data_IF_116418550382
#
_entry.id   IF_116418550382
#
_cell.length_a   1.000
_cell.length_b   1.000
_cell.length_c   1.000
_cell.angle_alpha   90.00
_cell.angle_beta   90.00
_cell.angle_gamma   90.00
#
_symmetry.space_group_name_H-M   'P 1'
#
loop_
_entity.id
_entity.type
_entity.pdbx_description
1 polymer ?
#
# COMPACT_ATOMS: atom_id res chain seq x y z
N UNK A 1 -65.74 44.91 -69.70
CA UNK A 1 -64.92 44.57 -70.30
C UNK A 1 -63.57 45.28 -69.30
N UNK A 2 -62.36 44.19 -69.30
CA UNK A 2 -61.83 44.37 -68.29
C UNK A 2 -60.67 44.98 -69.06
N UNK A 3 -60.12 46.06 -68.85
CA UNK A 3 -58.60 46.34 -69.44
C UNK A 3 -57.82 47.35 -67.97
N UNK A 4 -56.95 46.74 -67.53
CA UNK A 4 -55.81 47.95 -66.49
C UNK A 4 -55.04 48.61 -66.51
N UNK A 5 -54.47 49.57 -66.42
CA UNK A 5 -53.60 50.13 -65.97
C UNK A 5 -52.84 50.63 -64.72
N UNK A 6 -52.08 50.39 -64.30
CA UNK A 6 -51.19 50.32 -63.16
C UNK A 6 -50.02 51.17 -63.19
N UNK A 7 -50.06 52.37 -61.87
CA UNK A 7 -49.14 52.60 -61.59
C UNK A 7 -47.81 52.00 -60.58
N UNK A 8 -46.76 52.11 -61.09
CA UNK A 8 -45.72 51.63 -59.76
C UNK A 8 -45.38 52.20 -58.71
N UNK A 9 -45.31 51.36 -57.55
CA UNK A 9 -44.71 52.37 -56.42
C UNK A 9 -43.02 51.73 -56.14
N UNK A 10 -42.33 52.97 -55.80
CA UNK A 10 -40.92 52.84 -56.31
C UNK A 10 -40.54 51.62 -54.52
N UNK A 11 -39.56 51.04 -54.95
CA UNK A 11 -38.80 50.78 -53.68
C UNK A 11 -38.17 51.09 -52.72
N UNK A 12 -38.02 51.01 -51.46
CA UNK A 12 -37.29 51.60 -50.57
C UNK A 12 -36.22 51.28 -49.96
N UNK A 13 -34.73 51.67 -50.42
CA UNK A 13 -33.73 51.39 -49.80
C UNK A 13 -33.50 49.75 -48.90
N UNK A 14 -32.17 48.85 -49.48
CA UNK A 14 -31.96 48.13 -48.72
C UNK A 14 -31.35 48.03 -47.70
N UNK A 15 -31.62 47.95 -46.21
CA UNK A 15 -30.91 48.02 -44.62
C UNK A 15 -29.99 47.18 -44.73
N UNK A 16 -28.78 47.62 -44.13
CA UNK A 16 -27.45 46.72 -44.50
C UNK A 16 -27.92 45.73 -42.92
N UNK A 17 -27.24 44.95 -43.44
CA UNK A 17 -26.99 43.44 -42.47
C UNK A 17 -26.31 43.77 -41.98
N UNK A 18 -26.36 43.18 -40.37
CA UNK A 18 -25.46 43.66 -39.01
C UNK A 18 -24.32 41.97 -39.13
N UNK A 19 -23.50 42.73 -39.12
CA UNK A 19 -22.05 41.57 -39.08
C UNK A 19 -22.52 41.00 -37.77
N UNK A 20 -22.66 39.93 -37.47
CA UNK A 20 -22.58 38.51 -36.12
C UNK A 20 -21.45 38.23 -36.38
N UNK A 21 -21.08 38.83 -34.40
CA UNK A 21 -19.73 38.83 -33.94
C UNK A 21 -19.83 37.06 -33.66
N UNK A 22 -18.70 36.37 -34.27
CA UNK A 22 -18.76 34.78 -34.08
C UNK A 22 -18.49 34.69 -32.20
N UNK A 23 -19.28 33.79 -31.67
CA UNK A 23 -19.12 33.63 -30.30
C UNK A 23 -17.56 32.82 -30.32
N UNK A 24 -16.64 33.42 -29.44
CA UNK A 24 -15.32 33.04 -28.66
C UNK A 24 -15.77 32.13 -27.77
N UNK A 25 -16.04 30.51 -28.61
CA UNK A 25 -15.97 29.41 -27.61
C UNK A 25 -14.61 29.64 -26.27
N UNK A 26 -14.77 30.14 -25.29
CA UNK A 26 -13.60 30.55 -24.51
C UNK A 26 -14.04 28.85 -23.82
N UNK A 27 -12.57 28.07 -24.31
CA UNK A 27 -12.46 26.55 -23.77
C UNK A 27 -12.39 26.58 -22.08
N UNK A 28 -13.45 25.38 -21.51
CA UNK A 28 -13.41 25.55 -20.49
C UNK A 28 -11.70 25.14 -19.76
N UNK A 29 -10.98 26.07 -18.96
CA UNK A 29 -10.15 25.63 -18.23
C UNK A 29 -10.19 24.48 -17.42
N UNK A 30 -9.76 23.58 -17.69
CA UNK A 30 -10.57 22.20 -16.83
C UNK A 30 -9.26 22.73 -15.27
N UNK A 31 -10.24 23.11 -14.90
CA UNK A 31 -9.94 22.99 -13.28
C UNK A 31 -10.30 21.65 -12.59
N UNK A 32 -8.93 21.22 -12.50
CA UNK A 32 -9.00 19.71 -11.87
C UNK A 32 -10.11 19.91 -10.29
N UNK A 33 -11.65 19.54 -10.29
CA UNK A 33 -12.21 19.45 -9.26
C UNK A 33 -11.50 18.74 -8.36
N UNK A 34 -12.00 19.26 -6.74
CA UNK A 34 -11.46 18.18 -5.93
C UNK A 34 -11.69 16.55 -6.16
N UNK A 35 -10.79 15.95 -5.49
CA UNK A 35 -10.35 14.59 -5.96
C UNK A 35 -11.83 13.78 -5.14
N UNK A 36 -13.02 12.95 -5.78
CA UNK A 36 -13.26 12.45 -5.07
C UNK A 36 -12.92 11.50 -3.62
N UNK A 37 -13.73 11.44 -2.60
CA UNK A 37 -13.25 10.31 -1.49
C UNK A 37 -12.41 8.96 -1.69
N UNK A 38 -13.53 8.36 -2.74
CA UNK A 38 -12.80 6.85 -2.66
C UNK A 38 -11.54 7.19 -4.01
N UNK A 39 -11.48 7.79 -5.13
CA UNK A 39 -10.09 7.90 -5.28
C UNK A 39 -8.91 8.96 -4.81
N UNK A 40 -9.40 9.64 -3.73
CA UNK A 40 -8.52 9.88 -2.72
C UNK A 40 -7.83 8.25 -1.40
N UNK A 41 -8.73 7.80 -1.05
CA UNK A 41 -8.58 6.66 -0.71
C UNK A 41 -8.16 5.50 -1.38
N UNK A 42 -8.05 5.11 -2.44
CA UNK A 42 -7.40 4.62 -3.73
C UNK A 42 -5.94 5.37 -3.72
N UNK A 43 -5.65 6.07 -4.06
CA UNK A 43 -4.62 7.02 -4.10
C UNK A 43 -3.33 7.08 -2.98
N UNK A 44 -4.01 6.95 -1.57
CA UNK A 44 -3.51 6.38 -0.27
C UNK A 44 -2.87 5.34 -0.22
N UNK A 45 -4.42 3.95 -0.29
CA UNK A 45 -3.76 2.80 -0.87
C UNK A 45 -2.57 2.40 -1.23
N UNK A 46 -2.80 3.23 -2.28
CA UNK A 46 -1.77 2.98 -3.59
C UNK A 46 -0.20 2.92 -3.20
N UNK A 47 -0.36 4.59 -2.93
CA UNK A 47 1.24 4.74 -2.66
C UNK A 47 1.63 4.26 -0.97
N UNK A 48 1.04 3.82 -0.82
CA UNK A 48 1.26 3.31 0.63
C UNK A 48 2.09 1.76 0.68
N UNK A 49 0.84 0.95 -0.18
CA UNK A 49 1.73 -0.35 -0.70
C UNK A 49 2.95 0.00 -1.06
N UNK A 50 3.46 0.94 -1.83
CA UNK A 50 4.59 0.70 -2.34
C UNK A 50 5.27 1.49 -1.90
N UNK A 51 5.34 2.33 -0.67
CA UNK A 51 5.94 2.62 -0.12
C UNK A 51 6.60 1.53 1.22
N UNK A 52 5.50 0.19 1.12
CA UNK A 52 6.54 -0.70 2.07
C UNK A 52 7.67 -1.31 1.25
N UNK A 53 7.64 -1.43 0.08
CA UNK A 53 8.60 -1.54 -0.50
C UNK A 53 9.76 -1.01 -0.64
N UNK A 54 9.69 0.43 -0.65
CA UNK A 54 10.98 1.72 -0.98
C UNK A 54 11.27 1.91 -0.15
N UNK A 55 10.53 1.64 1.58
CA UNK A 55 10.92 1.90 2.38
C UNK A 55 11.95 0.77 2.82
N UNK A 56 11.28 -0.79 3.16
CA UNK A 56 12.10 -2.04 3.83
C UNK A 56 13.12 -2.35 2.78
N UNK A 57 13.42 -2.74 1.42
CA UNK A 57 14.18 -2.82 0.39
C UNK A 57 15.18 -2.38 0.63
N UNK A 58 15.62 -1.35 1.12
CA UNK A 58 16.83 -0.55 1.57
C UNK A 58 18.10 -0.68 2.76
N UNK A 59 16.27 -0.84 3.79
CA UNK A 59 16.81 -1.15 5.55
C UNK A 59 17.70 -3.34 4.72
N UNK A 60 16.90 -3.89 4.51
CA UNK A 60 17.43 -4.88 4.88
C UNK A 60 18.93 -5.27 3.80
N UNK A 61 19.05 -4.70 2.83
CA UNK A 61 20.00 -4.89 1.41
C UNK A 61 21.27 -4.15 1.70
N UNK A 62 21.09 -3.08 2.87
CA UNK A 62 22.05 -1.67 2.70
C UNK A 62 21.49 -1.06 3.92
N UNK A 63 21.10 -0.47 4.56
CA UNK A 63 20.90 0.50 5.70
C UNK A 63 21.82 -0.95 6.89
N UNK A 64 20.91 -1.90 7.07
CA UNK A 64 21.33 -2.99 8.14
C UNK A 64 22.08 -3.97 7.62
N UNK A 65 22.91 -4.11 7.02
CA UNK A 65 24.00 -4.95 6.38
C UNK A 65 24.89 -5.37 7.28
N UNK A 66 25.54 -4.50 7.89
CA UNK A 66 26.30 -4.22 8.84
C UNK A 66 26.30 -5.43 10.36
N UNK A 67 25.19 -4.77 10.62
CA UNK A 67 24.29 -5.08 11.85
C UNK A 67 23.50 -6.46 12.01
N UNK A 68 23.28 -6.99 11.37
CA UNK A 68 22.20 -8.17 10.66
C UNK A 68 23.22 -9.16 10.03
N UNK A 69 24.23 -8.53 9.09
CA UNK A 69 25.32 -9.99 9.15
C UNK A 69 26.62 -10.01 9.97
N UNK A 70 27.04 -8.95 10.03
CA UNK A 70 28.20 -9.38 11.19
C UNK A 70 28.47 -9.99 12.36
N UNK A 71 29.12 -10.76 12.73
CA UNK A 71 28.65 -11.27 14.37
C UNK A 71 29.68 -10.55 15.38
N UNK A 72 30.60 -9.95 14.80
CA UNK A 72 31.54 -8.79 15.74
C UNK A 72 30.65 -7.57 15.93
N UNK A 73 29.57 -7.14 14.91
CA UNK A 73 29.30 -5.54 15.09
C UNK A 73 29.06 -4.83 16.83
N UNK A 74 28.57 -6.04 17.18
CA UNK A 74 27.72 -5.12 18.05
C UNK A 74 29.22 -5.06 19.06
N UNK A 75 30.14 -5.51 19.06
CA UNK A 75 31.82 -5.35 19.68
C UNK A 75 32.67 -4.49 18.99
N UNK A 76 32.06 -3.60 18.06
CA UNK A 76 32.57 -2.92 17.15
C UNK A 76 32.94 -2.97 15.53
N UNK A 77 32.82 -4.41 15.11
CA UNK A 77 33.49 -4.27 13.92
C UNK A 77 32.22 -3.67 12.77
N UNK A 78 32.56 -3.62 11.36
CA UNK A 78 31.54 -3.20 10.54
C UNK A 78 31.45 -1.76 10.86
N UNK A 79 30.24 -1.28 10.32
CA UNK A 79 30.13 0.62 9.95
C UNK A 79 28.44 -0.01 10.75
N UNK A 80 28.72 1.15 11.51
CA UNK A 80 27.55 1.51 12.44
C UNK A 80 26.72 2.89 11.57
N UNK A 81 26.99 3.80 10.67
CA UNK A 81 26.38 5.05 10.06
C UNK A 81 24.86 4.70 9.46
N UNK A 82 24.93 3.05 8.72
CA UNK A 82 23.47 3.37 8.33
C UNK A 82 22.33 2.43 8.92
N UNK A 83 22.36 2.64 10.34
CA UNK A 83 21.67 1.96 11.55
C UNK A 83 20.85 2.93 11.66
N UNK A 84 21.03 4.53 11.81
CA UNK A 84 19.81 5.50 12.30
C UNK A 84 18.75 5.77 10.99
N UNK A 85 19.43 5.60 9.71
CA UNK A 85 18.59 6.01 8.74
C UNK A 85 17.60 4.36 8.63
N UNK A 86 18.15 3.60 8.59
CA UNK A 86 17.42 2.13 8.55
C UNK A 86 16.62 2.06 9.37
N UNK A 87 16.65 2.81 10.59
CA UNK A 87 15.46 2.75 11.64
C UNK A 87 14.09 3.77 11.22
N UNK A 88 14.89 4.77 10.81
CA UNK A 88 13.70 5.66 9.97
C UNK A 88 12.99 5.42 9.05
N UNK A 89 13.68 4.21 8.18
CA UNK A 89 12.49 3.98 6.92
C UNK A 89 11.90 2.87 7.45
N UNK A 90 12.44 1.61 8.31
CA UNK A 90 11.11 0.60 9.32
C UNK A 90 10.40 1.66 9.88
N UNK A 91 9.88 2.45 10.29
CA UNK A 91 8.82 3.73 10.88
C UNK A 91 8.29 3.62 9.72
N UNK A 92 8.63 4.06 8.87
CA UNK A 92 7.67 4.90 7.48
C UNK A 92 7.46 3.45 7.18
N UNK A 93 8.15 2.52 6.91
CA UNK A 93 7.57 0.77 6.45
C UNK A 93 5.99 0.30 7.21
N UNK A 94 6.45 0.65 8.70
CA UNK A 94 5.03 0.83 9.79
C UNK A 94 3.87 1.48 9.73
N UNK A 95 4.40 2.31 9.37
CA UNK A 95 3.41 3.85 9.07
C UNK A 95 2.52 3.36 8.01
N UNK A 96 3.34 3.23 6.92
CA UNK A 96 3.12 2.75 5.28
C UNK A 96 1.81 1.47 5.70
N UNK A 97 2.23 0.51 6.27
CA UNK A 97 1.69 -0.83 6.64
C UNK A 97 0.14 -0.44 7.09
N UNK A 98 -0.04 0.88 8.35
CA UNK A 98 -0.99 1.34 8.99
C UNK A 98 -1.78 1.82 8.02
N UNK A 99 -1.31 2.65 7.11
CA UNK A 99 -2.19 3.92 6.23
C UNK A 99 -2.59 2.62 4.62
N UNK A 100 -2.06 1.99 4.27
CA UNK A 100 -2.75 0.95 3.61
C UNK A 100 -4.16 0.18 4.58
N UNK A 101 -4.08 -0.13 5.52
CA UNK A 101 -5.52 -0.51 6.31
C UNK A 101 -6.57 0.61 6.79
N UNK A 102 -5.75 1.54 7.09
CA UNK A 102 -6.67 2.82 7.15
C UNK A 102 -7.46 2.87 5.67
N UNK A 103 -6.86 3.41 5.09
CA UNK A 103 -7.33 4.17 3.55
C UNK A 103 -8.47 2.88 2.56
N UNK A 104 -7.91 1.21 3.25
CA UNK A 104 -9.37 0.41 2.45
C UNK A 104 -10.29 0.17 3.67
N UNK A 105 -10.25 0.33 4.73
CA UNK A 105 -11.27 0.23 5.44
C UNK A 105 -12.68 1.16 5.05
N UNK A 106 -12.35 2.01 4.35
CA UNK A 106 -13.06 2.91 3.91
C UNK A 106 -14.03 1.92 3.12
N UNK A 107 -13.32 1.94 2.15
CA UNK A 107 -14.04 1.03 1.37
C UNK A 107 -14.73 -0.85 1.27
N UNK A 108 -13.53 -1.35 1.66
CA UNK A 108 -13.90 -2.97 2.22
C UNK A 108 -15.05 -3.29 3.24
N UNK A 109 -15.27 -2.37 4.17
CA UNK A 109 -16.44 -2.56 5.30
C UNK A 109 -17.63 -2.61 4.31
N UNK A 110 -18.31 -2.21 3.33
CA UNK A 110 -19.24 -1.73 2.04
C UNK A 110 -19.64 -3.18 1.84
N UNK A 111 -18.53 -4.39 1.92
CA UNK A 111 -18.70 -5.51 1.07
C UNK A 111 -18.28 -6.65 2.24
N UNK A 112 -17.42 -6.68 3.51
CA UNK A 112 -17.10 -7.73 4.30
C UNK A 112 -17.10 -6.64 5.61
N UNK A 113 -17.76 -6.47 6.91
CA UNK A 113 -17.21 -5.58 7.86
C UNK A 113 -16.30 -6.81 8.21
N UNK A 114 -16.24 -8.38 8.47
CA UNK A 114 -15.53 -9.01 9.10
C UNK A 114 -13.78 -9.19 8.83
N UNK A 115 -13.79 -8.91 7.32
CA UNK A 115 -12.67 -9.34 6.16
C UNK A 115 -12.20 -7.81 6.36
N UNK A 116 -12.56 -6.54 6.64
CA UNK A 116 -12.16 -5.19 6.81
C UNK A 116 -11.53 -5.00 8.08
N UNK A 117 -12.18 -5.45 8.91
CA UNK A 117 -11.84 -5.13 10.15
C UNK A 117 -10.76 -6.45 10.55
N UNK A 118 -10.57 -7.40 10.39
CA UNK A 118 -9.82 -8.45 10.17
C UNK A 118 -8.19 -7.59 9.18
N UNK A 119 -8.70 -7.32 8.49
CA UNK A 119 -7.42 -6.52 7.47
C UNK A 119 -6.21 -5.43 8.02
N UNK A 120 -7.54 -4.47 8.95
CA UNK A 120 -6.89 -3.75 9.64
C UNK A 120 -6.10 -3.99 10.58
N UNK A 121 -7.09 -5.47 11.82
CA UNK A 121 -6.09 -5.66 12.47
C UNK A 121 -4.81 -6.56 12.42
N UNK A 122 -4.67 -7.07 10.67
CA UNK A 122 -3.50 -7.83 10.46
C UNK A 122 -2.20 -7.07 9.88
N UNK A 123 -2.69 -5.54 9.24
CA UNK A 123 -1.37 -4.54 9.27
C UNK A 123 -1.19 -3.89 10.67
N UNK A 124 -1.84 -3.08 11.72
CA UNK A 124 -1.03 -2.95 12.81
C UNK A 124 -0.47 -3.72 13.24
N UNK A 125 -0.71 -5.34 13.70
CA UNK A 125 0.15 -6.38 13.97
C UNK A 125 1.44 -6.21 13.74
N UNK A 126 1.35 -6.57 12.09
CA UNK A 126 2.84 -6.36 11.36
C UNK A 126 3.82 -5.18 11.27
N UNK A 127 2.85 -3.78 11.19
CA UNK A 127 3.66 -2.68 12.15
C UNK A 127 4.06 -2.66 13.41
N UNK A 128 3.51 -3.60 14.22
CA UNK A 128 3.58 -3.53 15.68
C UNK A 128 5.18 -3.96 15.50
N UNK A 129 5.43 -5.30 14.82
CA UNK A 129 6.20 -6.61 14.88
C UNK A 129 7.18 -5.42 14.02
N UNK A 130 7.48 -4.93 13.28
CA UNK A 130 8.63 -4.13 12.51
C UNK A 130 9.03 -3.38 13.52
N UNK A 131 7.99 -2.40 14.49
CA UNK A 131 8.56 -1.66 15.67
C UNK A 131 9.49 -2.48 16.17
N UNK A 132 8.71 -3.46 17.01
CA UNK A 132 9.91 -4.70 17.70
C UNK A 132 11.48 -4.88 16.75
N UNK A 133 11.21 -5.08 16.02
CA UNK A 133 12.40 -5.28 14.61
C UNK A 133 13.23 -4.49 15.05
N UNK A 134 12.87 -3.11 14.62
CA UNK A 134 13.43 -1.97 14.82
C UNK A 134 14.15 -1.71 16.05
N UNK A 135 13.34 -1.57 17.16
CA UNK A 135 13.57 -1.66 18.86
C UNK A 135 14.95 -2.15 19.33
N UNK A 136 14.69 -3.47 18.18
CA UNK A 136 15.92 -4.50 18.90
C UNK A 136 17.31 -4.15 17.95
N UNK A 137 17.11 -3.37 16.69
CA UNK A 137 18.50 -3.23 16.28
C UNK A 137 18.88 -1.88 16.57
N UNK A 138 18.37 -1.02 16.96
CA UNK A 138 18.33 0.16 17.39
C UNK A 138 19.18 0.06 19.28
N UNK A 139 18.62 -1.09 19.66
CA UNK A 139 19.05 -1.60 20.93
C UNK A 139 20.33 -1.99 20.97
N UNK A 140 20.77 -2.69 19.88
CA UNK A 140 22.70 -3.05 19.18
C UNK A 140 23.27 -2.20 18.98
N UNK A 141 22.64 -1.09 18.60
CA UNK A 141 23.18 -0.22 17.78
C UNK A 141 24.05 0.98 19.16
N UNK A 142 22.95 1.42 20.08
CA UNK A 142 23.03 1.77 21.41
C UNK A 142 24.23 1.08 22.40
N UNK A 143 24.20 -0.75 22.34
CA UNK A 143 25.09 -0.90 23.06
C UNK A 143 26.56 -1.20 22.90
N UNK A 144 26.84 -0.70 21.40
CA UNK A 144 27.96 -1.16 20.54
C UNK A 144 28.62 0.57 21.09
N UNK A 145 27.69 2.12 20.75
CA UNK A 145 28.21 2.99 20.71
C UNK A 145 28.98 3.05 22.41
N UNK A 146 27.86 2.46 23.67
CA UNK A 146 27.99 2.70 24.57
C UNK A 146 29.40 1.43 25.58
N UNK A 147 29.09 0.12 24.87
CA UNK A 147 30.12 -0.56 25.52
C UNK A 147 31.24 -1.18 24.29
N UNK A 148 30.92 -0.66 23.47
CA UNK A 148 32.31 -1.38 22.18
C UNK A 148 33.62 -0.77 22.82
N UNK A 149 34.86 -1.66 23.10
CA UNK A 149 36.07 -1.31 23.50
C UNK A 149 35.91 -0.47 24.64
N UNK A 150 35.44 -0.01 25.73
CA UNK A 150 34.86 0.67 27.06
C UNK A 150 35.89 -0.47 27.76
N UNK A 151 36.65 0.51 28.63
CA UNK A 151 37.40 -0.09 29.56
C UNK A 151 36.63 -1.41 31.01
N UNK A 152 36.85 -2.82 31.11
CA UNK A 152 35.72 -3.13 31.98
C UNK A 152 34.50 -3.79 31.72
N UNK A 153 33.93 -3.44 29.89
CA UNK A 153 33.02 -4.11 29.33
C UNK A 153 33.69 -5.46 29.04
N UNK A 154 32.96 -6.38 29.39
CA UNK A 154 32.78 -8.06 28.66
C UNK A 154 32.36 -8.31 27.50
N UNK A 155 33.45 -8.24 26.35
CA UNK A 155 32.83 -8.68 25.15
C UNK A 155 32.50 -9.77 25.09
N UNK A 156 32.16 -11.17 25.86
CA UNK A 156 31.48 -11.66 25.37
C UNK A 156 29.96 -11.67 25.72
N UNK A 157 30.04 -11.01 26.93
CA UNK A 157 28.28 -10.69 27.72
C UNK A 157 27.61 -9.71 26.68
N UNK A 158 28.61 -8.55 26.01
CA UNK A 158 28.29 -7.71 25.18
C UNK A 158 27.84 -8.52 23.78
N UNK A 159 28.42 -9.81 23.25
CA UNK A 159 27.76 -10.49 22.13
C UNK A 159 26.73 -11.31 22.39
N UNK A 160 26.90 -11.58 23.87
CA UNK A 160 25.91 -12.71 24.05
C UNK A 160 24.21 -11.89 23.82
N UNK A 161 24.39 -10.20 24.57
CA UNK A 161 22.98 -9.52 24.38
C UNK A 161 22.85 -8.80 23.51
N UNK A 162 24.20 -8.66 22.17
CA UNK A 162 23.71 -8.67 20.48
C UNK A 162 22.75 -9.06 20.39
N UNK A 163 23.60 -10.59 20.65
CA UNK A 163 22.86 -11.71 19.39
C UNK A 163 21.26 -11.82 19.87
N UNK A 164 21.17 -11.51 21.46
CA UNK A 164 19.58 -12.02 21.54
C UNK A 164 18.65 -10.90 21.13
N UNK A 165 18.78 -9.81 20.89
CA UNK A 165 18.33 -8.68 20.21
C UNK A 165 18.25 -8.58 18.64
N UNK A 166 19.38 -9.18 17.77
CA UNK A 166 19.28 -9.60 16.58
C UNK A 166 18.49 -11.16 16.84
N UNK A 167 17.83 -11.82 17.46
CA UNK A 167 17.34 -13.29 17.42
C UNK A 167 15.85 -12.45 17.70
N UNK A 168 15.75 -11.65 18.08
CA UNK A 168 14.01 -10.75 18.23
C UNK A 168 13.84 -10.13 17.33
N UNK A 169 15.00 -9.52 16.43
CA UNK A 169 14.57 -8.52 15.06
C UNK A 169 14.16 -9.75 13.95
N UNK A 170 15.05 -11.03 14.46
CA UNK A 170 14.57 -12.04 13.28
C UNK A 170 13.32 -12.37 13.58
N UNK A 171 13.42 -13.18 14.38
CA UNK A 171 11.66 -12.99 14.72
C UNK A 171 10.68 -12.40 14.68
N UNK A 172 10.57 -11.47 14.93
CA UNK A 172 10.15 -10.23 14.43
C UNK A 172 9.46 -10.16 12.87
N UNK A 173 10.60 -10.43 11.94
CA UNK A 173 10.44 -10.28 10.71
C UNK A 173 9.61 -11.28 10.17
N UNK A 174 10.38 -12.68 10.36
CA UNK A 174 9.26 -13.71 9.82
C UNK A 174 7.85 -13.66 10.31
N UNK A 175 7.53 -13.63 11.52
CA UNK A 175 6.54 -13.20 11.92
C UNK A 175 5.10 -11.88 11.76
N UNK A 176 5.69 -10.53 10.90
CA UNK A 176 5.52 -9.82 10.44
C UNK A 176 5.58 -10.04 9.39
N UNK A 177 6.51 -9.06 8.47
CA UNK A 177 6.59 -9.05 6.71
C UNK A 177 6.65 -10.72 6.41
N UNK A 178 6.98 -11.79 7.53
CA UNK A 178 7.07 -12.54 6.47
C UNK A 178 5.43 -13.87 6.44
N UNK A 179 4.63 -13.41 7.64
CA UNK A 179 3.65 -14.22 7.62
C UNK A 179 2.11 -13.26 7.31
N UNK A 180 2.35 -12.30 8.16
CA UNK A 180 0.29 -11.10 8.51
C UNK A 180 0.59 -11.11 6.59
N UNK A 181 1.15 -10.95 5.50
CA UNK A 181 0.98 -10.96 4.01
C UNK A 181 -0.04 -11.48 3.59
N UNK A 182 0.27 -12.76 4.05
CA UNK A 182 -0.60 -13.88 4.12
C UNK A 182 -2.35 -14.10 4.58
N UNK A 183 -2.68 -13.13 5.79
CA UNK A 183 -3.58 -12.94 6.33
C UNK A 183 -4.09 -11.34 5.51
N UNK A 184 -3.11 -10.81 4.92
CA UNK A 184 -3.94 -9.67 4.78
C UNK A 184 -4.29 -9.80 2.82
N UNK A 185 -3.68 -10.98 2.24
CA UNK A 185 -4.34 -11.53 1.04
C UNK A 185 -5.37 -12.02 0.83
N UNK A 186 -5.39 -12.83 2.01
CA UNK A 186 -6.76 -13.77 2.67
C UNK A 186 -8.12 -12.62 2.85
N UNK A 187 -7.64 -11.69 3.15
CA UNK A 187 -8.89 -10.80 3.89
C UNK A 187 -9.06 -9.77 2.59
N UNK A 188 -7.80 -9.09 2.09
CA UNK A 188 -8.49 -7.78 1.75
C UNK A 188 -8.84 -8.55 -0.14
N UNK A 189 -7.87 -9.61 -0.09
CA UNK A 189 -7.77 -10.50 -1.84
C UNK A 189 -9.41 -10.73 -1.55
N UNK A 190 -9.52 -11.57 -1.26
CA UNK A 190 -10.81 -12.19 -0.87
C UNK A 190 -12.01 -11.29 -1.37
N UNK A 191 -12.29 -10.16 -0.69
CA UNK A 191 -13.05 -8.67 -0.81
C UNK A 191 -12.81 -8.25 -2.09
N UNK A 192 -11.71 -7.59 -2.91
CA UNK A 192 -11.41 -7.38 -3.80
C UNK A 192 -11.83 -8.31 -4.76
N UNK A 193 -11.58 -9.76 -5.00
CA UNK A 193 -12.23 -10.73 -6.16
C UNK A 193 -13.28 -11.02 -5.96
N UNK A 194 -13.98 -10.95 -5.11
CA UNK A 194 -15.91 -10.85 -4.93
C UNK A 194 -16.54 -9.48 -5.37
N UNK A 195 -16.06 -8.04 -4.80
CA UNK A 195 -16.30 -6.69 -4.86
C UNK A 195 -16.12 -6.33 -7.03
N UNK A 196 -14.87 -6.58 -7.65
CA UNK A 196 -14.36 -6.61 -9.02
C UNK A 196 -14.29 -4.97 -8.80
N UNK A 197 -14.00 -4.68 -7.34
CA UNK A 197 -13.26 -3.53 -7.76
C UNK A 197 -12.05 -2.67 -8.32
N UNK A 198 -11.12 -4.34 -8.44
CA UNK A 198 -10.04 -4.39 -9.37
C UNK A 198 -10.26 -5.02 -10.42
N UNK A 199 -9.04 -5.39 -11.10
CA UNK A 199 -8.96 -6.57 -12.47
C UNK A 199 -8.78 -7.76 -11.77
N UNK A 200 -9.63 -8.64 -11.62
CA UNK A 200 -9.63 -9.98 -11.03
C UNK A 200 -8.12 -10.88 -10.55
N UNK A 201 -7.72 -10.71 -12.15
CA UNK A 201 -5.99 -11.49 -12.07
C UNK A 201 -5.24 -10.85 -10.78
N UNK A 202 -5.34 -9.38 -10.40
CA UNK A 202 -4.55 -8.88 -9.27
C UNK A 202 -4.84 -9.80 -7.81
N UNK A 203 -6.61 -10.28 -7.73
CA UNK A 203 -6.18 -10.41 -6.24
C UNK A 203 -6.08 -12.04 -6.23
N UNK A 204 -6.34 -13.07 -7.73
CA UNK A 204 -6.06 -13.76 -7.91
C UNK A 204 -4.84 -14.42 -7.14
N UNK A 205 -3.53 -13.72 -7.94
CA UNK A 205 -2.10 -13.73 -7.77
C UNK A 205 -1.69 -13.96 -6.04
N UNK A 206 -2.40 -12.70 -5.45
CA UNK A 206 -2.10 -12.73 -3.73
C UNK A 206 -3.20 -13.85 -2.94
N UNK A 207 -3.98 -14.44 -3.62
CA UNK A 207 -4.63 -15.51 -2.84
C UNK A 207 -3.97 -16.83 -3.71
N UNK A 208 -3.33 -16.94 -4.49
CA UNK A 208 -2.30 -18.46 -4.95
C UNK A 208 -0.95 -17.61 -4.08
N UNK A 209 -0.65 -16.27 -4.09
CA UNK A 209 0.55 -16.84 -3.38
C UNK A 209 0.68 -16.83 -1.58
N UNK A 210 -0.92 -16.59 -1.12
CA UNK A 210 -0.68 -16.58 0.34
C UNK A 210 -0.75 -17.91 0.58
N UNK A 211 -0.99 -19.11 0.14
CA UNK A 211 -0.54 -20.50 1.07
C UNK A 211 0.93 -21.21 0.05
N UNK A 212 1.17 -20.21 -0.98
CA UNK A 212 3.18 -20.12 -0.89
C UNK A 212 3.93 -19.74 -0.03
N UNK A 213 3.49 -18.42 0.25
CA UNK A 213 4.09 -17.50 1.62
C UNK A 213 4.13 -18.35 2.83
N UNK A 214 2.85 -18.97 2.84
CA UNK A 214 2.65 -19.94 4.19
C UNK A 214 3.82 -20.83 4.47
N UNK A 215 3.77 -21.43 3.58
CA UNK A 215 4.59 -22.99 3.29
C UNK A 215 5.93 -21.79 3.47
N UNK A 216 6.68 -20.72 2.60
CA UNK A 216 7.80 -20.44 2.91
C UNK A 216 7.83 -19.99 4.33
N UNK A 217 7.62 -19.43 5.27
CA UNK A 217 7.17 -18.44 6.61
C UNK A 217 7.29 -20.11 7.53
N UNK A 218 6.62 -20.84 7.11
CA UNK A 218 6.38 -22.16 7.71
C UNK A 218 7.82 -23.09 7.38
N UNK A 219 8.11 -23.25 6.76
CA UNK A 219 9.66 -24.36 6.22
C UNK A 219 10.69 -22.90 7.16
N UNK A 220 10.50 -21.85 6.78
CA UNK A 220 11.96 -21.04 7.53
C UNK A 220 11.71 -21.01 9.42
N UNK A 221 10.27 -20.94 9.98
CA UNK A 221 10.13 -21.79 11.08
C UNK A 221 10.45 -22.65 11.83
N UNK A 222 10.33 -24.30 10.62
CA UNK A 222 11.01 -25.11 10.81
C UNK A 222 12.43 -25.41 10.75
N UNK A 223 13.14 -24.58 10.57
CA UNK A 223 14.83 -24.70 10.35
C UNK A 223 14.96 -25.26 8.94
N UNK A 224 13.72 -25.37 7.68
CA UNK A 224 13.78 -26.32 6.48
C UNK A 224 14.65 -25.53 5.68
N UNK A 225 15.22 -24.19 5.73
CA UNK A 225 16.02 -22.94 5.36
C UNK A 225 15.83 -21.71 5.61
N UNK A 226 16.77 -21.08 5.39
CA UNK A 226 17.04 -19.48 5.88
C UNK A 226 15.79 -18.75 5.62
N UNK A 227 15.28 -17.99 6.72
CA UNK A 227 14.65 -16.71 6.26
C UNK A 227 14.85 -15.89 5.19
N UNK A 228 15.83 -15.43 4.71
CA UNK A 228 16.47 -15.02 3.51
C UNK A 228 17.14 -16.46 2.13
N UNK A 229 16.67 -16.62 1.77
CA UNK A 229 16.84 -18.11 0.51
C UNK A 229 16.22 -17.74 -0.41
N UNK A 230 17.01 -18.22 -1.53
CA UNK A 230 16.69 -18.70 -2.79
C UNK A 230 15.23 -19.72 -3.00
N UNK A 231 14.71 -20.54 -2.20
CA UNK A 231 13.43 -21.06 -2.09
C UNK A 231 12.37 -20.29 -1.44
N UNK A 232 12.60 -19.52 0.00
CA UNK A 232 11.70 -18.76 0.66
C UNK A 232 11.46 -17.69 -0.57
N UNK A 233 12.39 -16.58 -1.54
CA UNK A 233 11.78 -15.74 -2.12
C UNK A 233 11.17 -15.98 -3.36
N UNK A 234 11.54 -17.34 -4.07
CA UNK A 234 10.62 -18.10 -4.72
C UNK A 234 9.13 -17.76 -4.38
N UNK A 235 8.90 -18.71 -3.28
CA UNK A 235 7.57 -18.71 -2.59
C UNK A 235 6.92 -17.40 -2.40
N UNK A 236 7.71 -16.40 -1.85
CA UNK A 236 7.36 -15.39 -1.40
C UNK A 236 7.14 -14.13 -2.83
N UNK A 237 7.26 -14.08 -3.86
CA UNK A 237 7.36 -14.27 -5.28
C UNK A 237 5.86 -13.62 -5.91
N UNK A 238 4.99 -14.27 -5.55
CA UNK A 238 3.86 -14.35 -6.07
C UNK A 238 3.36 -13.16 -4.91
N UNK A 239 3.41 -13.36 -3.79
CA UNK A 239 2.35 -12.07 -2.65
C UNK A 239 3.01 -10.78 -3.42
N UNK A 240 4.28 -10.64 -3.39
CA UNK A 240 5.43 -9.52 -3.95
C UNK A 240 4.76 -8.87 -5.07
N UNK A 241 4.69 -9.38 -6.15
CA UNK A 241 4.07 -9.27 -7.08
C UNK A 241 2.51 -9.13 -6.87
N UNK A 242 1.75 -9.53 -6.01
CA UNK A 242 0.40 -8.93 -5.80
C UNK A 242 0.15 -7.45 -4.94
N UNK A 243 1.08 -7.51 -4.29
CA UNK A 243 1.16 -6.00 -3.39
C UNK A 243 1.33 -5.06 -3.60
N UNK A 244 3.04 -5.33 -4.65
CA UNK A 244 3.39 -4.04 -5.92
C UNK A 244 2.22 -4.06 -6.70
N UNK A 245 1.58 -4.97 -7.52
CA UNK A 245 0.47 -4.42 -8.58
C UNK A 245 -0.79 -3.86 -8.37
N UNK A 246 -1.31 -4.21 -7.08
CA UNK A 246 -2.24 -3.29 -6.13
C UNK A 246 -1.78 -2.29 -5.91
N UNK A 247 -0.70 -1.68 -5.03
CA UNK A 247 -0.46 -0.17 -5.25
C UNK A 247 -0.08 0.48 -6.35
N UNK A 248 0.46 -0.10 -7.46
CA UNK A 248 0.15 0.56 -9.04
C UNK A 248 -0.82 1.14 -9.40
N UNK A 249 -1.63 0.06 -9.02
CA UNK A 249 -2.74 -0.11 -9.54
C UNK A 249 -4.04 1.07 -9.14
N UNK A 250 -3.80 1.01 -7.84
CA UNK A 250 -4.59 1.88 -6.94
C UNK A 250 -4.13 3.54 -7.06
N UNK A 251 -2.95 3.76 -7.30
CA UNK A 251 -2.49 4.60 -7.66
C UNK A 251 -2.20 5.59 -8.71
N UNK A 252 -2.21 4.76 -10.32
CA UNK A 252 -3.10 5.17 -11.15
C UNK A 252 -4.46 5.55 -11.62
N UNK A 253 -5.02 4.11 -11.61
CA UNK A 253 -6.50 4.23 -11.48
C UNK A 253 -7.44 4.32 -10.80
N UNK A 254 -7.07 3.28 -9.38
CA UNK A 254 -8.09 3.63 -8.87
C UNK A 254 -8.97 2.58 -8.28
N UNK A 255 -10.53 2.25 -7.93
CA UNK A 255 -11.16 1.89 -7.45
C UNK A 255 -12.21 1.69 -9.26
N UNK A 256 -12.85 1.13 -9.70
CA UNK A 256 -13.90 0.86 -11.07
C UNK A 256 -14.78 1.26 -10.57
N UNK A 257 -15.68 2.37 -11.24
CA UNK A 257 -16.37 2.97 -11.10
C UNK A 257 -17.86 1.82 -11.02
N UNK A 258 -18.07 0.83 -11.96
CA UNK A 258 -19.06 0.06 -12.18
C UNK A 258 -19.67 -0.77 -11.17
N UNK A 259 -18.77 -1.14 -10.39
CA UNK A 259 -18.76 -1.68 -9.58
C UNK A 259 -18.92 -1.10 -7.89
N UNK A 260 -18.73 0.25 -7.96
CA UNK A 260 -19.18 1.10 -6.71
C UNK A 260 -20.64 1.09 -6.84
N UNK A 261 -21.34 1.61 -8.07
CA UNK A 261 -22.44 1.73 -8.43
C UNK A 261 -23.45 0.65 -8.27
N UNK A 262 -23.11 -0.26 -8.43
CA UNK A 262 -23.75 -1.54 -8.19
C UNK A 262 -24.52 -1.56 -6.72
N UNK A 263 -23.40 -1.37 -5.92
CA UNK A 263 -23.40 -1.90 -4.60
C UNK A 263 -24.37 -0.24 -3.82
N UNK A 264 -24.29 1.27 -4.57
CA UNK A 264 -24.69 2.26 -4.08
C UNK A 264 -26.24 2.20 -4.81
N UNK A 265 -26.68 1.44 -5.80
CA UNK A 265 -27.48 1.24 -6.31
C UNK A 265 -28.40 0.01 -5.66
N UNK A 266 -28.39 -0.86 -4.72
CA UNK A 266 -28.87 -1.70 -3.95
C UNK A 266 -30.10 -0.97 -2.87
N UNK A 267 -31.32 -1.43 -2.92
CA UNK A 267 -31.98 -0.54 -2.28
C UNK A 267 -31.56 -1.20 -0.82
N UNK A 268 -31.77 -0.42 0.38
CA UNK A 268 -32.36 -0.81 1.09
C UNK A 268 -33.65 -1.18 1.70
N UNK A 269 -34.08 -2.24 1.09
CA UNK A 269 -35.12 -3.22 1.39
C UNK A 269 -34.59 -4.52 1.28
N UNK A 270 -35.01 -5.14 2.60
CA UNK A 270 -35.94 -5.45 3.26
C UNK A 270 -36.53 -5.28 5.03
N UNK A 271 -36.33 -4.00 5.24
CA UNK A 271 -37.08 -3.96 6.27
C UNK A 271 -38.22 -3.59 6.55
N UNK A 272 -39.88 -3.93 5.98
CA UNK A 272 -40.79 -3.83 6.02
C UNK A 272 -42.12 -5.36 6.90
N UNK A 273 -42.13 -4.69 8.31
CA UNK A 273 -43.13 -4.52 9.15
C UNK A 273 -43.63 -5.78 8.84
N UNK A 274 -44.77 -6.13 10.32
CA UNK A 274 -45.46 -7.33 10.94
C UNK A 274 -45.67 -8.48 10.47
N UNK A 275 -45.65 -9.47 11.61
CA UNK A 275 -47.03 -9.59 12.37
C UNK A 275 -46.12 -10.30 13.91
#
# INVERSE_FOLDING_TARGET
MTITTNPRVPEPPTAARPTRARPTTARPSTARGPMTPLRRAALIAGLAYIGTFLFSIPVKFGFWTDVLENPGFVTGAGSAGGVPMGAVFEVLTALTCVATAVALYSVAKNYSNRAALGFVTTRVMEAGLIFVGALSVLSVYTLRQDLAGTPGADPGMLATTGNAFIAMHDWSFLLGPGLMPVLNALLIGSVMYRSRLIPRWIPTVGLLGAPLLLVATTGALFGVWSQVSGPAALLALPIAIWEFSFGIYMTIWGFRTEAVNEVASEPASTEISET
#
